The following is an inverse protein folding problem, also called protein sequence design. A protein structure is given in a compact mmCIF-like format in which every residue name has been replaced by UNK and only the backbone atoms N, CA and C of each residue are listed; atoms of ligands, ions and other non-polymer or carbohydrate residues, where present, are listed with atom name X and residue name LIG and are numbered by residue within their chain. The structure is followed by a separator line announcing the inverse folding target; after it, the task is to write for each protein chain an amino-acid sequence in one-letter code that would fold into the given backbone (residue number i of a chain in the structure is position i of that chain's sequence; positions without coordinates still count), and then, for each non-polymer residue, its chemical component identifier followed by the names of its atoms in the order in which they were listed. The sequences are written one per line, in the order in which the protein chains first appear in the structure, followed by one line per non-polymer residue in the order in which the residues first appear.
data_IF_129233536043
#
_entry.id   IF_129233536043
#
_cell.length_a   1.000
_cell.length_b   1.000
_cell.length_c   1.000
_cell.angle_alpha   90.00
_cell.angle_beta   90.00
_cell.angle_gamma   90.00
#
_symmetry.space_group_name_H-M   'P 1'
#
loop_
_entity.id
_entity.type
_entity.pdbx_description
1 polymer ?
#
# COMPACT_ATOMS: atom_id res chain seq x y z
N UNK A 1 -3.36 -35.53 -12.91
CA UNK A 1 -3.85 -34.73 -13.89
C UNK A 1 -4.47 -33.54 -12.63
N UNK A 2 -3.57 -32.29 -12.96
CA UNK A 2 -3.46 -31.10 -12.43
C UNK A 2 -4.35 -29.77 -12.55
N UNK A 3 -4.86 -30.06 -11.72
CA UNK A 3 -6.41 -29.11 -11.69
C UNK A 3 -5.49 -27.41 -11.77
N UNK A 4 -5.43 -27.12 -13.07
CA UNK A 4 -4.88 -25.64 -13.65
C UNK A 4 -5.94 -24.58 -13.17
N UNK A 5 -6.57 -23.85 -12.10
CA UNK A 5 -7.57 -23.00 -11.67
C UNK A 5 -7.04 -21.56 -12.47
N UNK A 6 -7.39 -21.32 -13.42
CA UNK A 6 -7.32 -20.43 -14.41
C UNK A 6 -7.89 -19.09 -13.65
N UNK A 7 -6.78 -18.20 -12.95
CA UNK A 7 -7.26 -17.22 -12.53
C UNK A 7 -7.18 -16.10 -13.17
N UNK A 8 -8.48 -15.90 -13.76
CA UNK A 8 -9.06 -14.89 -14.63
C UNK A 8 -8.75 -13.67 -13.92
N UNK A 9 -7.54 -12.89 -14.67
CA UNK A 9 -6.83 -11.97 -14.62
C UNK A 9 -7.75 -10.72 -14.47
N UNK A 10 -9.13 -10.56 -13.85
CA UNK A 10 -9.86 -9.45 -13.86
C UNK A 10 -9.25 -8.10 -14.26
N UNK A 11 -9.47 -7.28 -15.18
CA UNK A 11 -8.61 -6.27 -15.73
C UNK A 11 -9.06 -5.18 -14.89
N UNK A 12 -8.48 -4.89 -13.90
CA UNK A 12 -8.75 -3.75 -13.06
C UNK A 12 -8.90 -2.37 -14.17
N UNK A 13 -9.71 -2.09 -14.36
CA UNK A 13 -9.82 -1.01 -15.28
C UNK A 13 -9.87 0.25 -14.27
N UNK A 14 -8.22 1.36 -14.32
CA UNK A 14 -7.95 2.00 -13.95
C UNK A 14 -8.27 3.13 -14.82
N UNK A 15 -9.00 4.06 -14.31
CA UNK A 15 -10.29 5.33 -14.31
C UNK A 15 -9.70 6.42 -14.51
N UNK A 16 -9.08 7.58 -14.81
CA UNK A 16 -9.09 8.92 -14.64
C UNK A 16 -9.64 9.30 -12.95
N UNK A 17 -9.12 9.67 -12.11
CA UNK A 17 -9.78 10.26 -11.26
C UNK A 17 -9.99 8.81 -9.68
N UNK A 18 -9.62 7.60 -10.20
CA UNK A 18 -10.12 6.69 -9.31
C UNK A 18 -8.88 7.15 -8.06
N UNK A 19 -8.93 6.50 -7.12
CA UNK A 19 -7.96 6.71 -5.98
C UNK A 19 -7.28 4.89 -6.06
N UNK A 20 -6.01 4.98 -6.28
CA UNK A 20 -5.21 4.05 -6.17
C UNK A 20 -4.19 4.19 -4.59
N UNK A 21 -4.01 3.16 -4.13
CA UNK A 21 -2.92 3.12 -3.69
C UNK A 21 -1.70 2.55 -4.02
N UNK A 22 -0.49 3.16 -4.00
CA UNK A 22 0.39 2.51 -4.52
C UNK A 22 1.73 1.89 -3.22
N UNK A 23 2.65 0.91 -3.44
CA UNK A 23 3.48 0.52 -2.89
C UNK A 23 4.86 1.03 -3.40
N UNK A 24 5.64 1.95 -2.05
CA UNK A 24 6.82 2.39 -2.76
C UNK A 24 7.98 1.96 -1.68
N UNK A 25 9.50 2.13 -1.71
CA UNK A 25 10.14 1.89 -1.08
C UNK A 25 10.39 3.11 -0.14
N UNK A 26 10.61 3.24 1.03
CA UNK A 26 11.26 4.79 2.23
C UNK A 26 12.37 4.52 1.95
N UNK A 27 13.14 5.45 1.14
CA UNK A 27 14.59 5.87 1.24
C UNK A 27 15.42 6.51 2.11
N UNK A 28 14.33 7.58 1.99
CA UNK A 28 15.04 8.68 3.54
C UNK A 28 13.56 9.38 3.72
N UNK A 29 14.21 9.60 5.59
CA UNK A 29 12.76 10.07 6.18
C UNK A 29 13.80 11.60 6.84
N UNK A 30 12.86 12.54 6.60
CA UNK A 30 13.47 14.06 7.36
C UNK A 30 12.58 14.50 8.00
N UNK A 31 12.49 15.11 9.10
CA UNK A 31 11.61 16.03 9.96
C UNK A 31 9.84 15.27 9.58
N UNK A 32 9.66 16.26 9.12
CA UNK A 32 8.07 15.47 8.44
C UNK A 32 7.96 15.50 7.29
N UNK A 33 8.96 14.85 6.07
CA UNK A 33 8.64 14.29 5.12
C UNK A 33 9.54 13.19 4.92
N UNK A 34 8.77 12.26 3.84
CA UNK A 34 8.92 10.88 3.61
C UNK A 34 9.82 10.79 1.95
N UNK A 35 10.85 10.81 1.50
CA UNK A 35 10.84 10.38 0.45
C UNK A 35 10.94 8.61 0.04
N UNK A 36 9.78 8.50 -0.80
CA UNK A 36 9.27 7.25 -1.72
C UNK A 36 10.25 7.06 -3.05
N UNK A 37 10.49 6.00 -2.80
CA UNK A 37 10.98 5.34 -4.45
C UNK A 37 9.72 4.28 -4.87
N UNK A 38 9.36 5.04 -6.19
CA UNK A 38 8.03 5.04 -7.01
C UNK A 38 9.03 4.22 -8.56
N UNK A 39 9.00 3.23 -8.72
CA UNK A 39 9.42 3.00 -9.93
C UNK A 39 10.93 3.31 -9.65
N UNK A 40 10.85 4.27 -11.24
CA UNK A 40 12.80 4.70 -11.04
C UNK A 40 12.59 6.41 -10.68
N UNK A 41 11.78 6.70 -9.99
CA UNK A 41 11.80 7.87 -8.82
C UNK A 41 11.34 8.28 -7.82
N UNK A 42 11.93 9.32 -7.24
CA UNK A 42 11.49 9.17 -5.85
C UNK A 42 10.81 10.59 -5.75
N UNK A 43 9.47 10.62 -5.34
CA UNK A 43 8.81 11.31 -4.86
C UNK A 43 8.40 11.37 -2.99
N UNK A 44 8.53 12.90 -2.95
CA UNK A 44 8.45 13.37 -1.12
C UNK A 44 7.23 13.76 -0.86
N UNK A 45 6.85 12.84 0.07
CA UNK A 45 5.37 13.09 0.82
C UNK A 45 5.38 13.45 1.88
N UNK A 46 4.55 14.43 2.71
CA UNK A 46 4.36 14.61 3.83
C UNK A 46 3.65 13.60 4.80
N UNK A 47 4.27 13.41 5.92
CA UNK A 47 4.02 12.30 6.64
C UNK A 47 2.30 12.34 7.13
N UNK A 48 1.85 13.54 7.03
CA UNK A 48 0.73 13.68 7.63
C UNK A 48 -0.42 13.14 6.37
N UNK A 49 0.26 13.03 5.04
CA UNK A 49 -0.88 12.79 3.80
C UNK A 49 -0.39 11.05 3.74
N UNK A 50 0.16 10.32 4.52
CA UNK A 50 0.94 9.53 4.31
C UNK A 50 -0.52 8.50 5.44
N UNK A 51 -1.00 8.91 6.21
CA UNK A 51 -1.45 8.16 7.69
C UNK A 51 -2.62 8.06 7.01
N UNK A 52 -3.76 7.90 6.42
CA UNK A 52 -5.00 7.51 6.19
C UNK A 52 -5.06 6.60 7.17
N UNK A 53 -6.53 7.07 8.04
CA UNK A 53 -7.16 6.25 9.17
C UNK A 53 -7.45 4.79 9.43
N UNK A 54 -7.70 4.65 8.01
CA UNK A 54 -7.87 3.39 7.10
C UNK A 54 -6.85 1.80 7.73
N UNK A 55 -5.80 2.06 8.19
CA UNK A 55 -4.51 1.03 7.85
C UNK A 55 -4.42 1.08 9.45
N UNK A 56 -4.97 1.40 10.25
CA UNK A 56 -4.85 0.96 11.58
C UNK A 56 -5.34 0.19 12.32
N UNK A 57 -6.40 -0.56 11.74
CA UNK A 57 -7.54 -1.35 12.15
C UNK A 57 -7.33 -2.71 12.13
N UNK A 58 -6.08 -3.80 11.85
CA UNK A 58 -6.00 -4.79 11.36
C UNK A 58 -4.55 -5.35 12.07
N UNK A 59 -4.67 -5.06 13.53
CA UNK A 59 -3.40 -5.84 14.20
C UNK A 59 -3.69 -5.66 15.14
N UNK A 60 -4.80 -6.10 16.21
CA UNK A 60 -5.21 -6.29 17.74
C UNK A 60 -6.43 -7.22 17.64
N UNK A 61 -6.12 -8.65 17.70
CA UNK A 61 -6.62 -9.57 18.47
C UNK A 61 -6.26 -10.84 18.24
N UNK A 62 -5.25 -11.64 18.78
CA UNK A 62 -5.30 -12.80 19.43
C UNK A 62 -4.77 -12.56 20.46
N UNK A 63 -4.68 -12.67 21.36
CA UNK A 63 -4.70 -12.71 22.74
C UNK A 63 -4.71 -14.47 22.99
N UNK A 64 -3.94 -15.24 23.26
CA UNK A 64 -4.13 -16.26 24.15
C UNK A 64 -4.08 -16.37 25.24
N UNK A 65 -5.78 -16.61 25.85
CA UNK A 65 -6.39 -16.73 26.95
C UNK A 65 -6.76 -18.21 26.86
N UNK A 66 -5.52 -18.78 28.24
CA UNK A 66 -5.86 -20.51 28.59
C UNK A 66 -6.02 -21.42 27.88
#
# INVERSE_FOLDING_TARGET
MTNSKLNKSEKKNVNIGTNVSLNGLVTAVFDNMVHVQVGAKIVTVQMKDLLNDSILQAQQTKTPSQ
#
